data_IF_695925178244
#
_entry.id   IF_695925178244
#
_cell.length_a   1.000
_cell.length_b   1.000
_cell.length_c   1.000
_cell.angle_alpha   90.00
_cell.angle_beta   90.00
_cell.angle_gamma   90.00
#
_symmetry.space_group_name_H-M   'P 1'
#
loop_
_entity.id
_entity.type
_entity.pdbx_description
1 polymer ?
#
# COMPACT_ATOMS: atom_id res chain seq x y z
N UNK A 1 -6.71 -13.30 12.31
CA UNK A 1 -7.53 -13.15 11.45
C UNK A 1 -8.80 -12.45 11.99
N UNK A 2 -9.36 -11.13 11.90
CA UNK A 2 -10.43 -10.54 12.28
C UNK A 2 -11.58 -11.29 11.70
N UNK A 3 -12.15 -12.08 12.93
CA UNK A 3 -13.73 -12.92 12.64
C UNK A 3 -14.65 -11.81 12.22
N UNK A 4 -15.61 -11.99 11.42
CA UNK A 4 -16.80 -10.71 10.87
C UNK A 4 -17.09 -10.93 9.39
N UNK A 5 -15.99 -11.43 8.35
CA UNK A 5 -16.63 -11.99 7.01
C UNK A 5 -17.68 -13.32 6.77
N UNK A 6 -18.21 -13.33 5.85
CA UNK A 6 -18.89 -14.61 5.63
C UNK A 6 -17.85 -15.75 5.04
N UNK A 7 -18.07 -16.86 5.46
CA UNK A 7 -17.32 -17.71 4.73
C UNK A 7 -17.09 -18.04 3.31
N UNK A 8 -18.49 -17.33 2.22
CA UNK A 8 -18.62 -16.80 1.04
C UNK A 8 -17.86 -16.43 0.30
N UNK A 9 -17.91 -15.06 1.21
CA UNK A 9 -17.38 -14.01 0.86
C UNK A 9 -15.69 -14.68 0.73
N UNK A 10 -14.85 -14.83 1.96
CA UNK A 10 -13.34 -15.61 1.92
C UNK A 10 -13.42 -16.29 1.23
N UNK A 11 -14.21 -17.58 0.94
CA UNK A 11 -13.69 -18.23 -0.43
C UNK A 11 -14.26 -18.23 -1.51
N UNK A 12 -14.44 -17.04 -2.20
CA UNK A 12 -14.86 -16.50 -3.65
C UNK A 12 -13.61 -15.36 -3.57
N UNK A 13 -12.94 -14.99 -2.66
CA UNK A 13 -11.90 -14.04 -2.70
C UNK A 13 -10.71 -15.05 -3.05
N UNK A 14 -10.73 -16.01 -2.39
CA UNK A 14 -9.77 -17.14 -2.27
C UNK A 14 -9.05 -17.32 -3.96
N UNK A 15 -10.89 -17.72 -4.27
CA UNK A 15 -10.90 -18.59 -5.64
C UNK A 15 -10.14 -17.31 -6.82
N UNK A 16 -10.86 -16.01 -6.44
CA UNK A 16 -10.40 -15.33 -7.60
C UNK A 16 -9.14 -15.00 -7.40
N UNK A 17 -8.28 -14.53 -6.37
CA UNK A 17 -6.85 -14.68 -6.16
C UNK A 17 -5.84 -15.49 -6.88
N UNK A 18 -7.05 -16.87 -6.22
CA UNK A 18 -5.88 -18.31 -6.96
C UNK A 18 -5.82 -17.76 -8.54
N UNK A 19 -7.14 -17.76 -8.81
CA UNK A 19 -7.24 -17.74 -10.57
C UNK A 19 -6.57 -16.61 -11.32
N UNK A 20 -6.63 -15.10 -10.90
CA UNK A 20 -5.73 -13.98 -11.04
C UNK A 20 -4.24 -14.31 -11.19
N UNK A 21 -3.52 -14.87 -9.90
CA UNK A 21 -2.54 -15.47 -9.73
C UNK A 21 -2.09 -16.17 -10.87
N UNK A 22 -2.58 -17.13 -11.24
CA UNK A 22 -2.19 -18.04 -12.11
C UNK A 22 -2.21 -17.48 -13.68
N UNK A 23 -3.23 -17.15 -13.56
CA UNK A 23 -3.49 -16.50 -15.12
C UNK A 23 -2.56 -15.77 -16.03
N UNK A 24 -2.28 -14.22 -14.87
CA UNK A 24 -1.79 -13.80 -15.47
C UNK A 24 -0.50 -13.24 -14.46
N UNK A 25 -0.02 -14.29 -13.21
CA UNK A 25 1.10 -13.80 -12.24
C UNK A 25 1.47 -12.48 -11.13
N UNK A 26 1.33 -11.43 -12.53
CA UNK A 26 0.52 -10.12 -11.72
C UNK A 26 -0.79 -10.30 -11.03
N UNK A 27 -1.17 -10.42 -10.01
CA UNK A 27 -2.81 -9.71 -9.63
C UNK A 27 -2.85 -7.90 -9.27
N UNK A 28 -3.71 -7.45 -10.14
CA UNK A 28 -4.21 -6.51 -9.63
C UNK A 28 -5.05 -6.30 -8.78
N UNK A 29 -5.28 -5.46 -7.22
CA UNK A 29 -5.52 -5.95 -6.64
C UNK A 29 -7.23 -5.32 -6.34
N UNK A 30 -6.94 -4.26 -6.74
CA UNK A 30 -8.29 -3.16 -6.95
C UNK A 30 -9.12 -3.80 -8.51
N UNK A 31 -8.64 -4.18 -9.06
CA UNK A 31 -9.69 -4.70 -10.43
C UNK A 31 -10.16 -6.46 -9.61
N UNK A 32 -9.50 -6.84 -8.67
CA UNK A 32 -9.74 -8.43 -8.14
C UNK A 32 -11.11 -8.12 -7.29
N UNK A 33 -10.59 -7.41 -6.02
CA UNK A 33 -11.69 -6.80 -5.40
C UNK A 33 -12.87 -6.38 -5.79
N UNK A 34 -12.90 -5.22 -7.06
CA UNK A 34 -14.06 -4.94 -7.72
C UNK A 34 -15.00 -6.48 -8.33
N UNK A 35 -13.99 -7.02 -8.76
CA UNK A 35 -14.97 -8.52 -9.31
C UNK A 35 -15.76 -9.02 -8.33
N UNK A 36 -14.73 -8.98 -7.26
CA UNK A 36 -15.21 -10.07 -5.91
C UNK A 36 -16.77 -8.97 -5.41
N UNK A 37 -16.47 -8.01 -5.08
CA UNK A 37 -17.36 -7.25 -4.34
C UNK A 37 -18.92 -7.11 -5.63
N UNK A 38 -18.76 -7.06 -6.91
CA UNK A 38 -19.95 -7.15 -7.61
C UNK A 38 -20.08 -8.90 -8.02
N UNK A 39 -19.72 -9.59 -7.41
CA UNK A 39 -19.95 -10.62 -7.24
C UNK A 39 -21.16 -11.30 -5.81
N UNK A 40 -20.84 -10.43 -5.10
CA UNK A 40 -21.11 -10.46 -3.56
C UNK A 40 -21.78 -9.58 -3.21
N UNK A 41 -23.02 -8.64 -3.79
CA UNK A 41 -23.44 -7.27 -3.83
C UNK A 41 -24.49 -7.45 -2.13
N UNK A 42 -24.86 -8.58 -2.07
CA UNK A 42 -25.54 -8.46 -1.22
C UNK A 42 -24.59 -8.89 0.55
N UNK A 43 -23.51 -8.39 0.62
CA UNK A 43 -22.99 -8.74 1.56
C UNK A 43 -22.94 -7.29 2.00
N UNK A 44 -22.96 -6.43 0.80
CA UNK A 44 -22.65 -4.80 1.26
C UNK A 44 -21.67 -4.95 2.33
N UNK A 45 -20.41 -5.23 1.56
CA UNK A 45 -19.34 -4.93 1.73
C UNK A 45 -18.73 -3.65 1.23
N UNK A 46 -17.23 -2.76 1.90
CA UNK A 46 -16.95 -1.69 0.98
C UNK A 46 -16.04 -2.14 0.39
N UNK A 47 -15.11 -1.72 -0.46
CA UNK A 47 -14.01 -1.89 -1.36
C UNK A 47 -13.12 -1.83 -0.80
N UNK A 48 -12.66 -1.10 0.16
CA UNK A 48 -11.32 -1.09 0.89
C UNK A 48 -11.12 -2.51 1.65
N UNK A 49 -12.44 -2.83 2.40
CA UNK A 49 -12.25 -4.28 3.59
C UNK A 49 -12.17 -5.42 2.24
N UNK A 50 -12.91 -5.33 0.80
CA UNK A 50 -12.42 -6.52 -0.21
C UNK A 50 -11.44 -6.28 -0.55
N UNK A 51 -10.57 -5.62 -1.02
CA UNK A 51 -8.87 -5.16 -1.00
C UNK A 51 -8.15 -5.38 0.22
N UNK A 52 -8.52 -5.19 1.33
CA UNK A 52 -7.78 -5.82 2.05
C UNK A 52 -7.71 -7.70 2.65
N UNK A 53 -8.85 -8.06 2.28
CA UNK A 53 -8.64 -9.43 1.88
C UNK A 53 -8.04 -9.88 0.79
N UNK A 54 -7.98 -9.50 -0.65
CA UNK A 54 -7.68 -9.49 -1.60
C UNK A 54 -6.09 -9.39 -1.32
N UNK A 55 -5.42 -8.16 -0.58
CA UNK A 55 -4.14 -8.28 -0.09
C UNK A 55 -3.70 -9.11 0.97
N UNK A 56 -3.89 -9.91 1.35
CA UNK A 56 -3.86 -10.94 2.48
C UNK A 56 -3.96 -12.40 1.97
N UNK A 57 -5.03 -12.12 1.77
CA UNK A 57 -5.09 -13.57 0.21
C UNK A 57 -3.92 -13.76 -0.67
N UNK A 58 -3.48 -12.40 -1.59
CA UNK A 58 -2.24 -12.26 -2.26
C UNK A 58 -0.78 -12.54 -1.46
N UNK A 59 -0.75 -12.03 -0.50
CA UNK A 59 0.30 -12.26 0.41
C UNK A 59 0.83 -13.31 0.99
N UNK A 60 -0.80 -14.40 1.33
CA UNK A 60 -0.56 -15.74 1.68
C UNK A 60 -0.40 -16.61 0.68
N UNK A 61 -0.68 -16.65 -0.20
CA UNK A 61 -0.21 -16.62 -2.06
C UNK A 61 1.26 -16.64 -2.18
N UNK A 62 1.80 -15.82 -2.13
CA UNK A 62 3.12 -15.17 -2.31
C UNK A 62 2.91 -14.76 -3.57
N UNK A 63 2.06 -14.29 -4.24
CA UNK A 63 1.42 -13.46 -5.52
C UNK A 63 2.19 -12.36 -5.91
N UNK A 64 2.66 -11.87 -7.02
CA UNK A 64 3.07 -10.55 -7.21
C UNK A 64 2.05 -9.72 -7.50
N UNK A 65 2.03 -8.68 -6.61
CA UNK A 65 0.85 -7.85 -7.03
C UNK A 65 0.80 -5.87 -7.69
N UNK A 66 0.00 -5.92 -8.14
CA UNK A 66 -0.05 -4.34 -8.37
C UNK A 66 -1.04 -3.63 -8.18
N UNK A 67 -0.88 -2.76 -7.70
CA UNK A 67 -1.89 -1.33 -7.27
C UNK A 67 -2.43 -0.45 -8.19
N UNK A 68 -3.15 -0.25 -8.49
CA UNK A 68 -3.51 1.05 -9.08
C UNK A 68 -3.16 2.25 -8.49
N UNK A 69 -2.02 2.91 -9.38
CA UNK A 69 -1.33 4.15 -9.15
C UNK A 69 -2.48 5.26 -9.59
N UNK A 70 -3.74 5.23 -8.57
CA UNK A 70 -4.76 6.19 -9.12
C UNK A 70 -4.21 7.71 -8.88
N UNK A 71 -3.37 8.66 -9.20
CA UNK A 71 -3.64 9.86 -9.71
C UNK A 71 -3.46 10.50 -8.21
N UNK A 72 -2.43 11.15 -7.87
CA UNK A 72 -2.45 12.40 -6.57
C UNK A 72 -3.77 13.58 -6.94
N UNK A 73 -4.94 13.10 -6.21
CA UNK A 73 -5.78 14.57 -6.27
C UNK A 73 -4.51 15.35 -5.41
N UNK A 74 -4.62 16.33 -6.32
CA UNK A 74 -3.88 17.65 -5.89
C UNK A 74 -4.47 18.03 -4.96
N UNK A 75 -3.37 18.20 -3.47
CA UNK A 75 -3.84 18.34 -2.35
C UNK A 75 -4.09 19.82 -1.92
N UNK A 76 -5.49 20.17 -2.35
CA UNK A 76 -6.55 21.15 -2.02
C UNK A 76 -6.64 21.30 -0.37
N UNK A 77 -4.79 21.71 0.34
CA UNK A 77 -4.49 21.68 1.68
C UNK A 77 -5.47 20.88 2.66
N UNK A 78 -4.79 19.84 2.64
CA UNK A 78 -4.91 18.73 4.05
C UNK A 78 -3.83 19.45 5.29
N UNK A 79 -4.06 20.22 6.17
CA UNK A 79 -3.69 20.26 7.33
C UNK A 79 -3.33 19.27 8.29
N UNK A 80 -2.28 19.03 8.22
CA UNK A 80 -1.76 18.02 8.79
C UNK A 80 -1.37 18.27 10.37
N UNK A 81 -2.28 17.91 10.91
CA UNK A 81 -2.42 18.23 12.29
C UNK A 81 -1.05 16.71 12.70
N UNK A 82 -0.02 17.96 13.28
CA UNK A 82 0.51 16.67 13.50
C UNK A 82 0.21 16.73 14.99
N UNK A 83 0.05 15.68 15.48
CA UNK A 83 -0.07 14.99 16.84
C UNK A 83 1.54 15.23 17.57
N UNK A 84 1.56 16.64 18.33
CA UNK A 84 2.32 16.62 18.90
C UNK A 84 2.83 15.60 20.34
N UNK A 85 3.29 14.36 19.76
CA UNK A 85 3.25 13.38 20.91
C UNK A 85 4.63 14.35 21.98
N UNK A 86 3.63 14.64 23.31
CA UNK A 86 4.59 15.64 24.07
C UNK A 86 5.40 14.70 24.97
N UNK A 87 7.00 14.96 24.17
CA UNK A 87 8.07 14.01 25.19
C UNK A 87 7.87 14.94 26.43
N UNK A 88 8.06 13.88 26.84
CA UNK A 88 8.27 14.18 28.93
C UNK A 88 10.00 14.23 28.78
N UNK A 89 10.14 15.50 29.92
CA UNK A 89 11.45 16.25 29.59
C UNK A 89 12.76 14.77 29.99
N UNK A 90 13.08 14.10 29.25
CA UNK A 90 14.45 13.08 29.32
C UNK A 90 15.14 13.81 28.92
N UNK A 91 16.30 14.47 30.10
CA UNK A 91 17.59 14.82 29.64
C UNK A 91 18.25 13.91 29.32
N UNK A 92 18.99 14.07 28.47
CA UNK A 92 19.95 12.93 27.98
C UNK A 92 20.60 13.76 26.59
N UNK A 93 22.46 14.36 26.85
CA UNK A 93 23.23 14.86 26.24
C UNK A 93 23.61 13.72 24.97
N UNK A 94 23.02 13.67 23.58
CA UNK A 94 24.06 13.09 22.73
C UNK A 94 24.19 14.13 21.50
N UNK A 95 25.38 14.76 21.19
CA UNK A 95 26.04 15.32 19.88
C UNK A 95 25.47 14.86 18.48
N UNK A 96 24.30 15.64 17.47
CA UNK A 96 24.04 15.48 16.33
C UNK A 96 25.19 15.96 15.64
N UNK A 97 26.13 14.89 14.54
CA UNK A 97 27.09 15.08 13.88
C UNK A 97 25.62 16.03 12.39
N UNK A 98 26.29 17.40 12.40
CA UNK A 98 26.29 17.85 11.16
C UNK A 98 25.57 17.14 9.89
N UNK A 99 24.92 18.07 9.48
CA UNK A 99 24.00 18.47 8.07
C UNK A 99 25.19 18.35 6.98
N UNK A 100 25.31 17.11 5.85
CA UNK A 100 25.48 17.35 4.31
C UNK A 100 23.95 17.19 3.26
N UNK A 101 23.86 18.53 2.73
CA UNK A 101 22.62 18.35 2.08
C UNK A 101 24.16 17.84 0.57
N UNK A 102 23.55 17.45 -0.45
CA UNK A 102 24.38 17.19 -1.28
C UNK A 102 23.32 16.77 -2.52
N UNK A 103 23.22 18.24 -3.29
CA UNK A 103 22.28 18.18 -4.39
C UNK A 103 22.70 17.63 -5.97
N UNK A 104 22.44 17.62 -6.35
CA UNK A 104 22.60 16.95 -7.73
C UNK A 104 23.06 17.28 -8.93
N UNK A 105 23.64 18.47 -9.48
CA UNK A 105 23.78 18.76 -10.53
C UNK A 105 25.33 19.02 -11.20
N UNK A 106 25.17 18.68 -12.47
CA UNK A 106 26.42 18.93 -13.49
C UNK A 106 27.90 19.08 -13.48
N UNK A 107 27.87 17.98 -14.42
CA UNK A 107 28.79 17.59 -15.73
C UNK A 107 30.49 17.68 -15.62
N UNK A 108 31.09 16.60 -16.53
CA UNK A 108 32.28 16.66 -16.47
C UNK A 108 33.05 17.70 -18.04
N UNK A 109 34.12 17.76 -17.78
CA UNK A 109 35.32 16.63 -18.63
C UNK A 109 36.79 17.35 -18.12
N UNK A 110 37.74 16.33 -18.88
CA UNK A 110 38.98 16.07 -19.38
C UNK A 110 40.18 17.17 -18.45
N UNK A 111 40.82 16.52 -18.48
CA UNK A 111 42.34 16.88 -19.20
C UNK A 111 43.53 16.19 -18.38
N UNK A 112 44.28 15.61 -19.24
CA UNK A 112 45.88 15.09 -18.96
C UNK A 112 46.77 16.40 -18.42
N UNK A 113 47.43 15.92 -17.59
CA UNK A 113 48.91 15.82 -17.90
C UNK A 113 50.03 15.13 -16.90
#
# INVERSE_FOLDING_TARGET
MRFGYSAHLCQDVNLQVWAAARSKGILNVTAVAEAVRLRNLGENVALEDVECLVLQAAQFYGAAMEFDSLTVFEPGSVHRHSVGCDALPGRGDVDVLDDRAVSPYLRPPDQTQ
#
